data_IF_962625405834
#
_entry.id   IF_962625405834
#
_cell.length_a   1.000
_cell.length_b   1.000
_cell.length_c   1.000
_cell.angle_alpha   90.00
_cell.angle_beta   90.00
_cell.angle_gamma   90.00
#
_symmetry.space_group_name_H-M   'P 1'
#
loop_
_entity.id
_entity.type
_entity.pdbx_description
1 polymer ?
#
# COMPACT_ATOMS: atom_id res chain seq x y z
N UNK A 1 -24.09 -6.40 2.58
CA UNK A 1 -23.39 -6.06 3.11
C UNK A 1 -22.72 -4.68 2.37
N UNK A 2 -22.96 -3.59 2.34
CA UNK A 2 -22.51 -1.81 1.32
C UNK A 2 -21.04 -2.19 1.74
N UNK A 3 -20.22 -3.24 0.81
CA UNK A 3 -18.63 -3.43 0.46
C UNK A 3 -18.18 -1.90 0.11
N UNK A 4 -18.82 -0.77 -0.45
CA UNK A 4 -18.18 -0.10 -0.93
C UNK A 4 -18.24 1.63 -0.18
N UNK A 5 -19.50 1.37 0.55
CA UNK A 5 -19.80 2.48 1.75
C UNK A 5 -18.50 1.72 2.83
N UNK A 6 -17.90 0.79 3.04
CA UNK A 6 -17.66 0.24 4.25
C UNK A 6 -15.92 0.30 4.08
N UNK A 7 -15.62 0.15 2.65
CA UNK A 7 -13.95 0.54 1.94
C UNK A 7 -14.55 2.34 1.81
N UNK A 8 -15.11 3.33 1.63
CA UNK A 8 -15.04 4.48 1.53
C UNK A 8 -14.73 5.20 3.07
N UNK A 9 -15.63 4.32 3.85
CA UNK A 9 -15.13 5.18 5.61
C UNK A 9 -13.92 4.79 5.62
N UNK A 10 -13.38 3.46 5.28
CA UNK A 10 -12.47 3.34 5.97
C UNK A 10 -11.09 4.06 5.10
N UNK A 11 -11.11 4.70 4.03
CA UNK A 11 -10.18 5.54 3.30
C UNK A 11 -10.68 6.96 3.69
N UNK A 12 -11.39 7.23 4.21
CA UNK A 12 -12.13 8.36 5.37
C UNK A 12 -11.23 8.62 6.57
N UNK A 13 -11.10 7.56 7.49
CA UNK A 13 -10.84 7.04 8.62
C UNK A 13 -9.01 7.28 8.08
N UNK A 14 -8.12 6.80 7.34
CA UNK A 14 -6.93 6.94 6.20
C UNK A 14 -6.71 8.21 6.56
N UNK A 15 -7.49 9.29 5.66
CA UNK A 15 -7.15 10.53 5.03
C UNK A 15 -6.78 11.24 5.93
N UNK A 16 -6.82 10.92 7.94
CA UNK A 16 -6.70 11.86 8.76
C UNK A 16 -5.20 11.84 8.99
N UNK A 17 -4.56 10.62 8.87
CA UNK A 17 -3.52 10.36 8.55
C UNK A 17 -2.56 11.91 7.40
N UNK A 18 -2.87 11.52 7.24
CA UNK A 18 -2.22 12.36 5.74
C UNK A 18 -2.04 13.91 5.89
N UNK A 19 -2.81 14.45 6.66
CA UNK A 19 -2.78 15.93 7.41
C UNK A 19 -3.03 16.89 6.32
N UNK A 20 -3.29 17.02 4.92
CA UNK A 20 -3.89 17.63 4.18
C UNK A 20 -4.56 17.22 2.86
N UNK A 21 -5.32 17.80 2.99
CA UNK A 21 -6.58 17.78 1.65
C UNK A 21 -5.83 17.00 0.24
N UNK A 22 -4.88 18.01 0.09
CA UNK A 22 -3.89 17.80 -1.42
C UNK A 22 -3.80 15.81 -1.69
N UNK A 23 -3.20 15.61 -0.61
CA UNK A 23 -2.94 14.24 -0.18
C UNK A 23 -4.28 13.26 -0.16
N UNK A 24 -5.21 13.68 -0.26
CA UNK A 24 -6.36 12.76 0.06
C UNK A 24 -6.70 11.94 -1.48
N UNK A 25 -7.27 12.47 -2.25
CA UNK A 25 -7.05 12.60 -3.82
C UNK A 25 -5.93 11.25 -4.32
N UNK A 26 -4.87 11.68 -3.79
CA UNK A 26 -3.72 10.27 -4.24
C UNK A 26 -4.00 9.43 -3.48
N UNK A 27 -4.02 9.18 -2.08
CA UNK A 27 -4.59 7.76 -1.63
C UNK A 27 -5.93 7.32 -1.97
N UNK A 28 -6.85 8.21 -2.09
CA UNK A 28 -8.02 6.71 -2.91
C UNK A 28 -8.28 6.96 -4.25
N UNK A 29 -7.40 7.42 -4.51
CA UNK A 29 -6.93 6.84 -6.44
C UNK A 29 -6.37 5.51 -6.36
N UNK A 30 -5.13 5.61 -5.40
CA UNK A 30 -4.51 4.68 -5.16
C UNK A 30 -5.11 3.28 -4.86
N UNK A 31 -5.67 3.25 -3.54
CA UNK A 31 -6.16 2.48 -2.88
C UNK A 31 -7.31 2.07 -4.06
N UNK A 32 -8.24 2.77 -4.33
CA UNK A 32 -9.15 2.21 -5.70
C UNK A 32 -8.44 1.76 -6.63
N UNK A 33 -6.86 1.97 -7.49
CA UNK A 33 -6.06 1.47 -8.18
C UNK A 33 -5.76 0.10 -7.67
N UNK A 34 -5.44 -0.56 -6.25
CA UNK A 34 -5.10 -1.37 -5.55
C UNK A 34 -6.56 -2.52 -6.06
N UNK A 35 -7.67 -2.02 -5.44
CA UNK A 35 -8.37 -2.91 -5.68
C UNK A 35 -8.61 -3.33 -6.97
N UNK A 36 -8.52 -2.75 -8.21
CA UNK A 36 -9.14 -3.42 -9.70
C UNK A 36 -8.33 -4.46 -10.11
N UNK A 37 -9.60 -5.22 -11.23
CA UNK A 37 -8.97 -6.78 -11.12
C UNK A 37 -7.93 -6.42 -12.29
N UNK A 38 -6.48 -6.11 -11.91
CA UNK A 38 -5.76 -5.75 -13.71
C UNK A 38 -4.49 -6.73 -12.75
N UNK A 39 -3.84 -7.14 -13.84
CA UNK A 39 -2.40 -8.05 -13.57
C UNK A 39 -1.49 -7.44 -12.66
N UNK A 40 -1.13 -5.95 -13.21
CA UNK A 40 0.58 -5.82 -12.69
C UNK A 40 -0.08 -4.45 -12.29
N UNK A 41 -0.08 -4.23 -10.76
CA UNK A 41 -0.25 -3.12 -9.84
C UNK A 41 0.61 -2.25 -9.60
N UNK A 42 1.29 -1.86 -10.66
CA UNK A 42 2.46 -0.53 -10.96
C UNK A 42 1.89 0.62 -11.37
N UNK A 43 1.90 1.86 -10.88
CA UNK A 43 1.75 3.11 -11.37
C UNK A 43 1.03 3.34 -12.79
N UNK A 44 1.90 3.27 -13.42
CA UNK A 44 1.00 3.27 -14.89
C UNK A 44 -0.06 2.23 -15.75
N UNK A 45 -0.13 1.07 -15.03
CA UNK A 45 -1.57 0.07 -15.41
C UNK A 45 -2.48 0.80 -14.51
N UNK A 46 -2.07 1.60 -13.04
CA UNK A 46 -2.84 1.97 -12.28
C UNK A 46 -4.06 3.55 -12.68
N UNK A 47 -2.99 4.75 -13.55
CA UNK A 47 -3.18 5.80 -14.15
C UNK A 47 -4.02 5.22 -15.45
N UNK A 48 -3.96 4.16 -16.07
CA UNK A 48 -4.22 3.87 -17.19
C UNK A 48 -5.84 3.44 -17.45
N UNK A 49 -6.53 2.67 -15.68
CA UNK A 49 -7.50 2.05 -15.62
C UNK A 49 -8.31 3.40 -15.06
N UNK A 50 -7.57 3.76 -14.40
CA UNK A 50 -8.27 5.35 -13.31
C UNK A 50 -8.99 5.75 -14.24
N UNK A 51 -7.71 6.51 -15.09
CA UNK A 51 -8.50 7.60 -15.94
C UNK A 51 -7.49 7.83 -17.30
N UNK A 52 -8.32 6.90 -18.35
CA UNK A 52 -7.83 6.31 -19.44
C UNK A 52 -7.54 7.35 -20.31
N UNK A 53 -8.25 8.48 -20.39
CA UNK A 53 -8.30 9.79 -21.26
C UNK A 53 -7.19 10.95 -20.58
N UNK A 54 -7.13 10.34 -19.02
CA UNK A 54 -5.54 11.53 -19.31
C UNK A 54 -4.12 10.33 -17.97
N UNK A 55 -4.28 9.70 -18.58
CA UNK A 55 -3.17 8.77 -17.90
C UNK A 55 -1.58 8.86 -18.12
N UNK A 56 -1.07 9.94 -18.75
CA UNK A 56 0.04 10.97 -18.13
C UNK A 56 -0.04 11.84 -16.87
N UNK A 57 -1.56 12.47 -16.83
CA UNK A 57 -1.60 13.53 -15.36
C UNK A 57 -1.95 12.44 -14.49
N UNK A 58 -2.42 11.21 -14.36
CA UNK A 58 -3.09 10.63 -13.50
C UNK A 58 -1.57 9.93 -12.74
N UNK A 59 -1.02 9.46 -13.74
CA UNK A 59 0.75 8.72 -13.12
C UNK A 59 1.46 9.69 -12.23
N UNK A 60 1.69 10.97 -13.13
CA UNK A 60 2.20 11.67 -12.36
C UNK A 60 1.72 11.84 -11.28
N UNK A 61 0.08 12.61 -11.11
CA UNK A 61 -0.62 12.56 -9.64
C UNK A 61 0.12 11.39 -8.53
N UNK A 62 -0.32 10.01 -9.27
CA UNK A 62 -0.31 9.16 -8.31
C UNK A 62 1.18 8.63 -8.12
N UNK A 63 2.23 8.57 -8.88
CA UNK A 63 4.22 8.55 -8.49
C UNK A 63 4.05 9.79 -7.40
N UNK A 64 3.48 11.14 -7.75
CA UNK A 64 4.22 11.92 -6.73
C UNK A 64 3.68 11.71 -5.51
N UNK A 65 2.14 11.18 -5.37
CA UNK A 65 1.31 10.61 -4.28
C UNK A 65 2.52 9.75 -3.73
N UNK A 66 2.65 8.67 -4.30
CA UNK A 66 3.65 7.25 -3.94
C UNK A 66 5.18 7.53 -3.78
N UNK A 67 5.92 8.48 -4.10
CA UNK A 67 7.28 8.80 -3.81
C UNK A 67 7.61 10.20 -3.44
N UNK A 68 7.09 10.99 -3.80
CA UNK A 68 7.25 12.42 -3.84
C UNK A 68 6.61 12.98 -1.75
N UNK A 69 5.47 12.54 -1.75
CA UNK A 69 4.37 13.52 -0.94
C UNK A 69 4.98 12.65 0.27
N UNK A 70 5.19 14.35 1.06
CA UNK A 70 6.08 14.41 2.62
C UNK A 70 4.57 13.73 3.93
N UNK A 71 4.46 12.50 3.41
CA UNK A 71 3.20 11.97 4.36
C UNK A 71 4.01 10.74 5.26
N UNK A 72 3.67 10.39 6.40
CA UNK A 72 4.33 9.95 7.79
C UNK A 72 3.21 8.05 7.15
N UNK A 73 4.47 7.51 6.74
CA UNK A 73 4.74 5.72 6.64
C UNK A 73 3.55 4.93 8.39
N UNK A 74 4.58 5.75 9.15
CA UNK A 74 4.14 5.30 10.57
C UNK A 74 2.89 5.96 11.14
N UNK A 75 2.47 7.16 10.87
CA UNK A 75 1.09 7.42 11.19
C UNK A 75 0.00 6.96 10.55
N UNK A 76 -0.07 6.58 8.83
CA UNK A 76 -0.77 5.80 8.26
C UNK A 76 -0.82 4.63 8.59
N UNK A 77 -0.15 3.44 8.99
CA UNK A 77 0.15 2.55 9.69
C UNK A 77 -0.45 2.05 11.14
N UNK A 78 -0.31 3.25 11.88
CA UNK A 78 -1.16 3.36 13.40
C UNK A 78 -2.69 3.67 12.90
N UNK A 79 -2.66 4.25 12.06
CA UNK A 79 -4.17 4.60 11.88
C UNK A 79 -4.98 3.02 11.13
N UNK A 80 -3.98 2.42 9.87
CA UNK A 80 -4.36 1.11 9.72
C UNK A 80 -5.07 0.05 11.19
N UNK A 81 -4.25 0.78 11.98
CA UNK A 81 -4.12 -0.39 13.60
C UNK A 81 -5.14 -0.22 14.31
N UNK A 82 -5.51 1.43 14.22
CA UNK A 82 -6.17 1.37 14.92
C UNK A 82 -8.08 1.38 14.21
N UNK A 83 -8.05 1.29 13.32
CA UNK A 83 -9.42 0.64 12.32
C UNK A 83 -9.16 -1.02 12.85
N UNK A 84 -7.80 -1.30 12.31
CA UNK A 84 -8.14 -3.24 12.53
C UNK A 84 -8.41 -3.62 14.28
N UNK A 85 -8.28 -3.33 14.87
CA UNK A 85 -7.96 -3.27 16.71
C UNK A 85 -9.04 -3.86 17.14
N UNK A 86 -10.16 -2.77 16.70
CA UNK A 86 -11.50 -2.91 17.79
C UNK A 86 -12.02 -4.17 16.43
N UNK A 87 -11.97 -4.89 15.31
CA UNK A 87 -12.33 -6.57 14.63
C UNK A 87 -11.30 -7.39 15.67
N UNK A 88 -10.74 -6.98 16.48
CA UNK A 88 -10.07 -8.35 16.72
C UNK A 88 -10.18 -8.28 18.15
N UNK A 89 -11.19 -9.52 18.36
CA UNK A 89 -11.81 -9.60 19.74
C UNK A 89 -10.53 -9.82 21.10
N UNK A 90 -10.41 -8.86 21.64
CA UNK A 90 -8.97 -9.04 22.42
C UNK A 90 -8.99 -9.50 23.62
N UNK A 91 -10.99 -10.26 24.03
CA UNK A 91 -10.93 -10.46 24.95
C UNK A 91 -11.27 -12.18 24.88
N UNK A 92 -11.15 -12.52 23.93
CA UNK A 92 -10.77 -13.87 23.17
C UNK A 92 -9.69 -14.41 22.75
N UNK A 93 -8.36 -13.26 23.44
CA UNK A 93 -7.05 -13.81 22.45
C UNK A 93 -6.53 -13.16 21.48
N UNK A 94 -5.57 -12.87 21.39
CA UNK A 94 -4.94 -12.75 19.95
C UNK A 94 -3.63 -13.43 20.00
N UNK A 95 -3.77 -14.23 18.87
CA UNK A 95 -2.37 -14.90 17.64
C UNK A 95 -1.63 -13.78 17.09
N UNK A 96 -0.10 -14.54 17.53
CA UNK A 96 0.72 -13.24 16.34
C UNK A 96 1.31 -14.88 15.40
N UNK A 97 0.56 -14.08 14.03
CA UNK A 97 1.41 -14.66 13.40
C UNK A 97 2.30 -14.12 12.33
N UNK A 98 3.87 -14.39 12.87
CA UNK A 98 5.09 -13.68 12.52
C UNK A 98 5.99 -14.50 11.25
N UNK A 99 5.19 -14.30 9.87
CA UNK A 99 5.59 -14.97 8.61
C UNK A 99 6.89 -13.65 7.79
N UNK A 100 8.10 -14.28 7.72
CA UNK A 100 9.26 -13.43 7.28
C UNK A 100 8.93 -13.25 5.56
N UNK A 101 7.94 -12.45 4.85
CA UNK A 101 7.56 -12.03 3.93
C UNK A 101 8.95 -11.67 2.95
N UNK A 102 9.23 -12.86 2.12
CA UNK A 102 9.98 -11.97 1.11
C UNK A 102 9.73 -11.97 0.06
N UNK A 103 9.57 -10.70 -0.69
CA UNK A 103 9.26 -10.52 -2.03
C UNK A 103 10.80 -10.82 -3.06
N UNK A 104 10.26 -11.49 -3.79
CA UNK A 104 11.51 -11.62 -4.86
C UNK A 104 11.52 -10.45 -5.66
N UNK A 105 12.51 -9.33 -4.91
CA UNK A 105 12.70 -7.83 -5.78
C UNK A 105 14.06 -8.24 -6.77
N UNK A 106 13.51 -8.35 -7.90
CA UNK A 106 14.55 -8.50 -9.15
C UNK A 106 15.03 -7.19 -9.56
N UNK A 107 15.60 -5.90 -9.25
CA UNK A 107 16.27 -4.88 -9.79
C UNK A 107 17.63 -4.39 -9.46
N UNK A 108 18.20 -3.64 -10.48
CA UNK A 108 19.29 -2.58 -9.17
C UNK A 108 18.92 -1.56 -8.82
N UNK A 109 17.52 -1.29 -8.96
CA UNK A 109 16.76 0.37 -8.61
C UNK A 109 15.66 0.12 -7.47
N UNK A 110 15.44 -0.96 -7.11
CA UNK A 110 15.14 -1.43 -6.11
C UNK A 110 15.33 -0.77 -4.60
N UNK A 111 15.15 -0.09 -3.92
CA UNK A 111 15.38 0.76 -2.83
C UNK A 111 15.76 -0.67 -1.68
N UNK A 112 16.85 -0.38 -1.17
CA UNK A 112 17.14 -1.03 -0.17
C UNK A 112 17.87 -2.51 -0.28
N UNK A 113 18.34 -3.05 -0.27
CA UNK A 113 19.48 -4.49 -0.76
C UNK A 113 20.51 -4.95 0.66
N UNK A 114 19.93 -5.55 1.12
CA UNK A 114 20.92 -6.64 2.48
C UNK A 114 20.64 -8.11 2.08
N UNK A 115 21.22 -8.88 1.89
CA UNK A 115 20.82 -10.27 2.13
C UNK A 115 20.39 -11.43 3.17
N UNK A 116 18.84 -11.38 2.86
CA UNK A 116 18.28 -12.09 3.91
C UNK A 116 18.04 -14.02 3.14
N UNK A 117 18.39 -14.72 4.22
CA UNK A 117 17.59 -15.81 3.75
C UNK A 117 16.21 -16.71 3.86
N UNK A 118 15.96 -16.84 2.31
CA UNK A 118 14.41 -17.07 2.23
C UNK A 118 14.22 -18.81 2.03
N UNK A 119 13.25 -19.34 2.75
CA UNK A 119 13.60 -20.83 2.74
C UNK A 119 12.83 -21.44 1.81
N UNK A 120 11.89 -20.52 0.44
CA UNK A 120 11.36 -21.37 -0.76
C UNK A 120 12.18 -21.68 -1.99
N UNK A 121 13.66 -21.04 -1.54
CA UNK A 121 14.37 -21.15 -2.74
C UNK A 121 15.93 -21.45 -2.43
N UNK A 122 15.97 -23.00 -2.70
CA UNK A 122 17.20 -23.59 -2.23
C UNK A 122 17.79 -22.68 -3.45
N UNK A 123 19.05 -21.78 -3.24
CA UNK A 123 20.26 -20.99 -3.95
C UNK A 123 19.72 -19.85 -4.34
N UNK A 124 20.40 -18.88 -3.80
CA UNK A 124 20.56 -17.26 -4.28
C UNK A 124 19.82 -16.06 -4.10
N UNK A 125 20.00 -15.34 -3.65
CA UNK A 125 20.01 -13.72 -3.43
C UNK A 125 18.30 -13.74 -3.54
N UNK A 126 18.37 -12.69 -3.12
CA UNK A 126 17.11 -11.31 -2.42
C UNK A 126 17.42 -10.10 -0.98
N UNK A 127 17.24 -9.49 -1.33
CA UNK A 127 17.39 -8.05 -1.06
C UNK A 127 16.41 -7.03 -0.11
N UNK A 128 16.66 -6.71 0.48
CA UNK A 128 15.73 -6.05 1.82
C UNK A 128 16.33 -4.33 2.34
N UNK A 129 15.85 -3.71 2.18
CA UNK A 129 16.21 -2.12 3.01
C UNK A 129 15.99 -2.17 4.69
N UNK A 130 16.79 -1.43 4.89
CA UNK A 130 17.28 -0.64 6.48
C UNK A 130 16.05 0.08 6.82
#
# INVERSE_FOLDING_TARGET
MDWERSFEAYLEHLCEALGHNDRESGLRGYCQGLMLPIRRKSVEPLAAHLEPERVSARHQSLHHFVAKSEWSDTALLEQVRRWALPHMDPAGGLYWIIDDTGFPKKGKHSVGVARQYCGQLENRTTARLR
#
